data_IF_371200690786
#
_entry.id   IF_371200690786
#
_cell.length_a   1.000
_cell.length_b   1.000
_cell.length_c   1.000
_cell.angle_alpha   90.00
_cell.angle_beta   90.00
_cell.angle_gamma   90.00
#
_symmetry.space_group_name_H-M   'P 1'
#
loop_
_entity.id
_entity.type
_entity.pdbx_description
1 polymer ?
#
# COMPACT_ATOMS: atom_id res chain seq x y z
N UNK A 1 -12.62 6.49 -3.10
CA UNK A 1 -12.35 7.56 -4.19
C UNK A 1 -13.31 7.25 -5.50
N UNK A 2 -12.75 7.91 -7.11
CA UNK A 2 -13.94 7.36 -7.90
C UNK A 2 -13.67 5.88 -8.33
N UNK A 3 -12.92 5.07 -7.27
CA UNK A 3 -12.63 3.24 -7.83
C UNK A 3 -13.69 3.24 -7.45
N UNK A 4 -14.31 3.64 -6.04
CA UNK A 4 -15.27 2.98 -4.76
C UNK A 4 -16.58 3.44 -5.61
N UNK A 5 -16.57 4.30 -6.70
CA UNK A 5 -18.29 4.45 -6.92
C UNK A 5 -19.04 3.34 -7.57
N UNK A 6 -19.88 3.06 -7.20
CA UNK A 6 -21.33 2.22 -7.97
C UNK A 6 -21.33 2.74 -9.10
N UNK A 7 -21.83 3.83 -9.26
CA UNK A 7 -21.71 4.47 -10.68
C UNK A 7 -20.84 4.14 -11.79
N UNK A 8 -19.50 4.12 -11.41
CA UNK A 8 -18.43 3.66 -12.54
C UNK A 8 -18.05 2.61 -12.94
N UNK A 9 -18.41 2.42 -14.31
CA UNK A 9 -17.88 1.72 -15.05
C UNK A 9 -16.61 0.48 -14.57
N UNK A 10 -16.85 -0.71 -15.07
CA UNK A 10 -15.47 -1.74 -14.77
C UNK A 10 -14.80 -0.69 -15.65
N UNK A 11 -14.62 -0.60 -16.85
CA UNK A 11 -13.73 0.15 -17.84
C UNK A 11 -13.32 1.40 -17.08
N UNK A 12 -13.95 2.47 -16.40
CA UNK A 12 -13.51 3.57 -15.57
C UNK A 12 -12.42 2.64 -14.64
N UNK A 13 -13.28 2.00 -13.95
CA UNK A 13 -12.28 1.12 -12.58
C UNK A 13 -10.84 0.70 -12.72
N UNK A 14 -10.56 -0.04 -14.05
CA UNK A 14 -9.41 -0.51 -14.78
C UNK A 14 -8.78 0.57 -15.01
N UNK A 15 -9.11 1.92 -15.94
CA UNK A 15 -8.39 2.91 -15.94
C UNK A 15 -7.80 3.29 -14.85
N UNK A 16 -8.81 3.93 -13.31
CA UNK A 16 -7.70 4.42 -12.33
C UNK A 16 -7.31 3.12 -11.84
N UNK A 17 -7.24 2.47 -11.82
CA UNK A 17 -6.49 1.23 -11.07
C UNK A 17 -5.10 1.45 -11.88
N UNK A 18 -4.78 1.46 -13.45
CA UNK A 18 -4.15 1.12 -14.55
C UNK A 18 -3.04 2.59 -14.24
N UNK A 19 -4.12 4.06 -13.96
CA UNK A 19 -3.10 5.30 -13.52
C UNK A 19 -2.65 5.13 -12.49
N UNK A 20 -3.50 4.63 -10.92
CA UNK A 20 -2.37 4.31 -9.40
C UNK A 20 -1.44 3.57 -10.30
N UNK A 21 -1.07 2.01 -10.83
CA UNK A 21 0.00 1.61 -11.12
C UNK A 21 1.18 2.48 -11.09
N UNK A 22 0.64 3.47 -12.28
CA UNK A 22 2.04 4.38 -12.70
C UNK A 22 2.30 5.39 -12.34
N UNK A 23 1.25 5.85 -11.04
CA UNK A 23 1.85 7.16 -9.80
C UNK A 23 2.82 6.22 -8.99
N UNK A 24 2.48 4.92 -8.23
CA UNK A 24 3.42 3.99 -7.48
C UNK A 24 4.65 3.94 -7.72
N UNK A 25 4.09 3.42 -9.16
CA UNK A 25 5.94 2.65 -9.99
C UNK A 25 6.88 3.81 -10.06
N UNK A 26 6.18 5.68 -10.01
CA UNK A 26 6.99 6.64 -10.51
C UNK A 26 7.24 6.94 -8.87
N UNK A 27 6.63 7.20 -7.63
CA UNK A 27 6.80 7.06 -6.47
C UNK A 27 8.13 5.96 -5.78
N UNK A 28 8.12 4.67 -6.34
CA UNK A 28 9.03 3.78 -5.85
C UNK A 28 10.18 4.36 -6.42
N UNK A 29 10.30 4.38 -7.48
CA UNK A 29 11.38 5.19 -8.36
C UNK A 29 12.32 5.92 -7.83
N UNK A 30 11.42 7.09 -7.71
CA UNK A 30 11.69 8.30 -6.84
C UNK A 30 12.33 7.96 -5.82
N UNK A 31 12.00 7.30 -4.97
CA UNK A 31 12.09 6.89 -3.28
C UNK A 31 13.35 5.94 -3.05
N UNK A 32 13.48 5.03 -3.89
CA UNK A 32 14.92 3.98 -4.40
C UNK A 32 15.85 5.18 -4.76
N UNK A 33 15.91 6.13 -5.29
CA UNK A 33 17.39 7.35 -5.40
C UNK A 33 17.47 8.17 -4.46
N UNK A 34 16.89 8.15 -3.29
CA UNK A 34 16.95 9.06 -2.21
C UNK A 34 17.96 8.07 -0.91
N UNK A 35 18.94 8.52 -0.15
CA UNK A 35 19.57 8.31 0.82
C UNK A 35 18.53 8.27 2.29
N UNK A 36 18.41 6.81 2.43
CA UNK A 36 16.83 6.71 3.34
C UNK A 36 17.76 5.86 4.78
N UNK A 37 18.47 6.76 5.67
CA UNK A 37 19.07 6.43 6.47
C UNK A 37 18.96 6.77 7.93
N UNK A 38 17.45 6.34 7.59
CA UNK A 38 16.44 6.68 8.80
C UNK A 38 15.13 5.87 9.09
N UNK A 39 14.75 5.15 10.13
CA UNK A 39 13.69 4.53 10.20
C UNK A 39 12.39 4.83 9.72
N UNK A 40 12.00 6.26 9.55
CA UNK A 40 10.95 6.73 8.26
C UNK A 40 11.13 6.53 7.18
N UNK A 41 12.26 6.55 6.71
CA UNK A 41 12.23 6.30 4.80
C UNK A 41 12.15 4.69 4.71
N UNK A 42 13.40 3.81 5.58
CA UNK A 42 12.59 2.79 5.51
C UNK A 42 11.08 1.81 5.09
N UNK A 43 10.29 2.47 6.19
CA UNK A 43 9.04 2.21 6.38
C UNK A 43 8.39 3.45 5.12
N UNK A 44 8.14 4.13 4.87
CA UNK A 44 7.56 4.92 3.54
C UNK A 44 7.88 4.13 2.32
N UNK A 45 9.30 3.57 2.30
CA UNK A 45 9.76 2.25 1.72
C UNK A 45 8.68 1.22 1.33
N UNK A 46 8.49 0.93 2.31
CA UNK A 46 7.31 -0.27 2.59
C UNK A 46 5.70 -0.14 2.94
N UNK A 47 5.58 1.03 3.00
CA UNK A 47 4.43 2.34 2.06
C UNK A 47 4.25 1.79 0.37
N UNK A 48 5.06 2.66 -0.08
CA UNK A 48 5.07 2.86 -1.34
C UNK A 48 4.92 1.14 -2.45
N UNK A 49 5.79 1.02 -1.79
CA UNK A 49 5.87 -0.65 -2.18
C UNK A 49 4.56 -1.31 -2.45
N UNK A 50 3.97 -1.71 -1.13
CA UNK A 50 2.61 -1.79 -0.53
C UNK A 50 1.54 -1.19 -1.75
N UNK A 51 1.65 -0.39 -1.88
CA UNK A 51 0.66 0.66 -2.30
C UNK A 51 0.02 0.86 -3.90
N UNK A 52 1.93 0.38 -4.52
CA UNK A 52 2.24 -0.42 -6.09
C UNK A 52 1.98 -1.83 -6.21
N UNK A 53 2.00 -3.00 -5.09
CA UNK A 53 1.59 -4.13 -5.60
C UNK A 53 0.11 -3.96 -5.22
N UNK A 54 -0.49 -3.35 -4.49
CA UNK A 54 -1.82 -3.30 -4.24
C UNK A 54 -2.84 -2.77 -5.48
N UNK A 55 -2.16 -1.70 -6.17
CA UNK A 55 -2.59 -1.22 -7.24
C UNK A 55 -1.93 -2.00 -8.74
N UNK A 56 -1.65 -3.32 -8.62
CA UNK A 56 -1.16 -4.01 -9.95
C UNK A 56 -2.68 -5.10 -9.37
N UNK A 57 -3.05 -5.34 -7.67
CA UNK A 57 -4.03 -6.47 -8.03
C UNK A 57 -5.01 -5.92 -8.29
N UNK A 58 -5.76 -4.73 -8.21
CA UNK A 58 -6.62 -3.58 -8.61
C UNK A 58 -6.59 -4.18 -10.01
N UNK A 59 -5.59 -4.01 -10.80
CA UNK A 59 -5.82 -3.70 -12.25
C UNK A 59 -5.84 -4.74 -12.88
N UNK A 60 -5.53 -5.62 -12.16
CA UNK A 60 -5.76 -7.03 -12.91
C UNK A 60 -6.94 -8.02 -12.52
N UNK A 61 -7.64 -7.21 -11.28
CA UNK A 61 -9.10 -8.16 -10.69
C UNK A 61 -10.24 -7.32 -12.07
N UNK A 62 -9.98 -5.92 -11.92
CA UNK A 62 -10.26 -5.30 -12.91
C UNK A 62 -10.37 -5.66 -14.33
N UNK A 63 -9.29 -6.13 -14.55
CA UNK A 63 -9.10 -6.47 -15.94
C UNK A 63 -10.18 -7.64 -16.34
N UNK A 64 -9.68 -8.55 -15.29
CA UNK A 64 -10.19 -10.32 -15.01
C UNK A 64 -11.75 -10.25 -15.15
N UNK A 65 -12.58 -8.96 -14.16
CA UNK A 65 -14.27 -9.09 -14.72
C UNK A 65 -14.42 -7.88 -15.86
N UNK A 66 -13.51 -7.51 -16.89
CA UNK A 66 -13.89 -6.67 -18.29
C UNK A 66 -13.71 -8.07 -19.39
N UNK A 67 -12.67 -9.01 -19.03
CA UNK A 67 -12.60 -10.04 -19.58
C UNK A 67 -13.92 -10.77 -19.49
N UNK A 68 -15.09 -11.30 -18.38
CA UNK A 68 -16.14 -12.29 -18.23
C UNK A 68 -16.92 -11.18 -18.32
N UNK A 69 -17.35 -9.92 -18.25
CA UNK A 69 -18.33 -9.27 -19.59
C UNK A 69 -18.56 -9.50 -20.63
N UNK A 70 -17.18 -9.74 -21.48
CA UNK A 70 -17.31 -9.97 -22.76
C UNK A 70 -17.96 -11.43 -23.28
N UNK A 71 -18.25 -12.32 -22.62
CA UNK A 71 -19.16 -13.59 -22.35
C UNK A 71 -18.58 -14.06 -23.68
N UNK A 72 -17.34 -14.35 -23.93
CA UNK A 72 -16.82 -15.24 -24.73
C UNK A 72 -16.05 -16.60 -24.33
N UNK A 73 -16.82 -17.36 -24.62
CA UNK A 73 -16.36 -19.04 -24.22
C UNK A 73 -14.46 -18.78 -24.18
N UNK A 74 -14.16 -18.65 -25.35
CA UNK A 74 -12.63 -18.27 -25.39
C UNK A 74 -11.95 -17.68 -24.49
N UNK A 75 -12.46 -16.62 -23.58
CA UNK A 75 -11.61 -15.34 -22.86
C UNK A 75 -11.76 -16.24 -21.41
N UNK A 76 -12.53 -17.23 -20.99
CA UNK A 76 -12.41 -17.80 -19.64
C UNK A 76 -11.32 -18.47 -19.23
N UNK A 77 -10.09 -19.07 -20.16
CA UNK A 77 -8.81 -18.98 -19.44
C UNK A 77 -7.82 -17.78 -19.13
N UNK A 78 -8.33 -16.53 -20.14
CA UNK A 78 -7.73 -15.13 -19.77
C UNK A 78 -8.38 -14.69 -18.60
N UNK A 79 -9.69 -14.87 -18.21
CA UNK A 79 -10.59 -14.47 -17.52
C UNK A 79 -9.44 -14.54 -15.91
N UNK A 80 -9.49 -15.92 -15.63
CA UNK A 80 -8.52 -17.55 -14.55
C UNK A 80 -7.29 -16.71 -14.68
N UNK A 81 -6.75 -16.56 -15.44
CA UNK A 81 -5.02 -15.70 -15.54
C UNK A 81 -5.32 -14.53 -14.64
N UNK A 82 -6.28 -13.72 -15.57
CA UNK A 82 -6.35 -12.28 -14.38
C UNK A 82 -6.55 -12.25 -13.16
N UNK A 83 -7.69 -13.12 -12.74
CA UNK A 83 -7.85 -13.07 -11.46
C UNK A 83 -6.94 -13.93 -10.66
N UNK A 84 -6.18 -14.96 -11.28
CA UNK A 84 -5.46 -15.52 -10.16
C UNK A 84 -4.28 -14.56 -9.80
N UNK A 85 -3.64 -13.65 -10.86
CA UNK A 85 -2.70 -12.82 -10.78
C UNK A 85 -3.09 -12.10 -9.58
N UNK A 86 -4.22 -11.15 -10.08
CA UNK A 86 -4.68 -10.21 -9.12
C UNK A 86 -4.63 -10.57 -7.80
N UNK A 87 -5.24 -12.28 -7.40
CA UNK A 87 -4.61 -12.89 -6.15
C UNK A 87 -3.29 -12.78 -5.40
N UNK A 88 -2.45 -13.35 -6.44
CA UNK A 88 -1.55 -13.06 -5.81
C UNK A 88 -0.71 -12.00 -5.68
N UNK A 89 -1.16 -10.95 -6.35
CA UNK A 89 -0.73 -9.65 -5.97
C UNK A 89 -0.84 -9.23 -4.37
N UNK A 90 -2.60 -9.61 -4.41
CA UNK A 90 -3.21 -9.14 -3.69
C UNK A 90 -2.89 -10.13 -1.94
N UNK A 91 -2.41 -11.47 -1.90
CA UNK A 91 -1.90 -11.97 -1.24
C UNK A 91 -0.27 -11.29 -0.43
N UNK A 92 0.49 -10.81 -1.45
CA UNK A 92 2.00 -9.83 -1.66
C UNK A 92 1.55 -8.63 -0.76
N UNK A 93 0.37 -7.84 -1.38
CA UNK A 93 0.11 -7.04 -0.95
C UNK A 93 0.06 -6.90 0.66
N UNK A 94 -0.82 -8.09 1.25
CA UNK A 94 -1.03 -7.91 2.92
C UNK A 94 -0.34 -8.02 3.36
N UNK A 95 1.36 -9.07 3.10
CA UNK A 95 2.58 -9.23 3.39
C UNK A 95 3.19 -8.01 3.90
N UNK A 96 3.15 -7.22 2.80
CA UNK A 96 3.63 -5.67 2.85
C UNK A 96 3.04 -5.23 3.70
N UNK A 97 1.56 -4.85 3.88
CA UNK A 97 0.66 -4.12 4.75
C UNK A 97 1.32 -4.72 6.27
N UNK A 98 1.26 -5.96 6.35
CA UNK A 98 1.42 -6.71 7.75
C UNK A 98 3.00 -5.79 7.90
N UNK A 99 4.47 -5.54 7.29
CA UNK A 99 5.16 -5.40 6.94
C UNK A 99 5.46 -4.28 7.44
N UNK A 100 4.48 -3.14 6.58
CA UNK A 100 4.75 -1.54 7.23
C UNK A 100 3.99 -1.66 8.43
N UNK A 101 2.78 -1.96 9.00
CA UNK A 101 2.18 -1.56 10.48
C UNK A 101 3.18 -1.99 11.30
N UNK A 102 4.28 -3.17 11.16
CA UNK A 102 4.96 -3.62 12.15
C UNK A 102 6.58 -2.67 12.20
N UNK A 103 7.06 -2.57 11.04
CA UNK A 103 8.42 -1.80 10.66
C UNK A 103 8.55 -0.09 11.51
N UNK A 104 9.00 -0.13 12.46
CA UNK A 104 9.61 1.12 13.18
C UNK A 104 9.87 2.15 11.71
N UNK A 105 9.68 3.89 12.58
CA UNK A 105 8.76 4.01 13.39
C UNK A 105 7.28 3.96 13.64
N UNK A 106 6.33 2.86 14.51
CA UNK A 106 5.36 3.26 14.65
C UNK A 106 4.55 4.44 14.85
N UNK A 107 4.10 5.29 13.84
CA UNK A 107 2.65 6.41 14.32
C UNK A 107 2.33 6.19 15.26
N UNK A 108 1.50 4.96 15.83
CA UNK A 108 0.92 5.11 17.23
C UNK A 108 2.25 4.69 18.35
N UNK A 109 3.21 5.30 18.91
CA UNK A 109 3.43 4.64 20.26
C UNK A 109 1.85 3.98 21.61
N UNK A 110 2.39 2.63 21.14
CA UNK A 110 1.25 2.50 22.22
C UNK A 110 2.46 3.44 23.32
N UNK A 111 2.31 4.31 24.14
CA UNK A 111 2.58 4.52 25.39
C UNK A 111 1.86 3.76 26.38
N UNK A 112 2.45 2.95 26.77
CA UNK A 112 2.99 2.02 28.13
C UNK A 112 4.05 3.18 28.67
N UNK A 113 3.57 4.59 28.67
CA UNK A 113 4.81 5.20 29.49
C UNK A 113 4.57 4.64 30.92
N UNK A 114 5.39 4.05 31.36
CA UNK A 114 5.62 4.21 33.51
C UNK A 114 5.93 5.57 33.16
N UNK A 115 4.75 6.37 34.11
CA UNK A 115 4.35 7.89 33.96
C UNK A 115 6.00 7.78 34.97
N UNK A 116 6.42 7.23 35.12
CA UNK A 116 7.88 7.82 36.08
C UNK A 116 9.45 8.32 35.17
N UNK A 117 9.40 8.52 34.10
CA UNK A 117 10.58 8.45 33.32
C UNK A 117 10.12 9.94 32.80
N UNK A 118 9.33 10.07 31.95
CA UNK A 118 9.08 12.10 31.53
C UNK A 118 8.68 12.56 32.97
N UNK A 119 8.89 12.32 33.77
CA UNK A 119 8.34 13.69 34.80
C UNK A 119 10.41 13.89 35.44
N UNK A 120 10.84 12.64 35.79
CA UNK A 120 12.13 13.04 35.89
C UNK A 120 13.43 13.65 34.96
N UNK A 121 12.92 13.96 33.62
CA UNK A 121 13.66 14.30 32.81
C UNK A 121 13.34 15.88 32.63
N UNK A 122 11.74 16.26 33.10
CA UNK A 122 11.61 17.78 33.09
C UNK A 122 11.71 17.83 34.34
N UNK A 123 11.57 17.42 35.17
CA UNK A 123 12.17 17.92 36.66
C UNK A 123 13.74 18.07 36.76
N UNK A 124 14.40 17.07 36.61
CA UNK A 124 15.91 17.17 36.13
C UNK A 124 16.58 18.26 35.74
N UNK A 125 15.80 18.73 34.15
CA UNK A 125 15.96 20.15 33.69
C UNK A 125 15.78 21.42 34.34
N UNK A 126 14.80 21.68 35.32
CA UNK A 126 14.69 22.58 36.09
C UNK A 126 15.30 23.31 36.95
N UNK A 127 16.28 22.61 37.40
CA UNK A 127 17.22 22.51 38.49
C UNK A 127 18.70 22.90 38.40
N UNK A 128 18.37 23.53 37.02
CA UNK A 128 20.53 24.38 36.77
C UNK A 128 19.89 25.88 36.24
N UNK A 129 19.35 26.33 37.15
CA UNK A 129 19.43 27.80 36.86
C UNK A 129 19.22 28.24 38.10
#
# INVERSE_FOLDING_TARGET
>A
MAIDSTKATLVVKCRLACEMVKCWQQAQDNIMNLPLDNGWGEKHCLFVKWKYVEAKAATYYYHGLILDEGNTEKSHGMVVVALQAANEYFKESKKLCEAFNVASPLSRLSFSFPLTHFYVVICSQKTRF
#
